data_IF_696602972682
#
_entry.id   IF_696602972682
#
_cell.length_a   1.000
_cell.length_b   1.000
_cell.length_c   1.000
_cell.angle_alpha   90.00
_cell.angle_beta   90.00
_cell.angle_gamma   90.00
#
_symmetry.space_group_name_H-M   'P 1'
#
loop_
_entity.id
_entity.type
_entity.pdbx_description
1 polymer ?
#
# COMPACT_ATOMS: atom_id res chain seq x y z
N UNK A 1 44.90 37.62 53.16
CA UNK A 1 44.02 36.55 53.27
C UNK A 1 43.46 36.22 52.63
N UNK A 2 43.47 35.93 51.18
CA UNK A 2 42.47 36.35 50.39
C UNK A 2 42.51 35.05 49.40
N UNK A 3 41.55 34.24 49.64
CA UNK A 3 40.85 32.87 49.43
C UNK A 3 40.03 33.14 47.78
N UNK A 4 40.86 32.71 46.88
CA UNK A 4 40.45 32.57 45.36
C UNK A 4 39.51 31.20 45.42
N UNK A 5 38.33 31.63 44.99
CA UNK A 5 37.62 30.10 44.75
C UNK A 5 37.65 29.91 43.25
N UNK A 6 38.35 29.08 42.71
CA UNK A 6 38.23 28.71 41.54
C UNK A 6 36.40 28.22 40.99
N UNK A 7 36.34 28.97 40.14
CA UNK A 7 35.00 28.02 39.37
C UNK A 7 35.55 27.02 38.28
N UNK A 8 35.60 25.82 38.22
CA UNK A 8 35.85 25.17 37.58
C UNK A 8 34.44 25.01 36.48
N UNK A 9 34.78 25.66 35.38
CA UNK A 9 34.20 25.63 34.17
C UNK A 9 33.87 24.33 33.70
N UNK A 10 32.60 23.21 33.87
CA UNK A 10 32.61 22.43 33.09
C UNK A 10 31.99 22.71 32.12
N UNK A 11 32.45 23.19 31.21
CA UNK A 11 31.77 22.82 29.55
C UNK A 11 31.53 21.39 29.83
N UNK A 12 30.74 20.99 29.48
CA UNK A 12 29.87 19.80 28.89
C UNK A 12 29.60 19.91 27.45
N UNK A 13 30.79 19.04 26.64
CA UNK A 13 30.50 19.18 25.17
C UNK A 13 28.90 18.57 24.89
N UNK A 14 28.44 19.54 24.01
CA UNK A 14 27.26 19.15 23.65
C UNK A 14 27.04 17.55 22.81
N UNK A 15 26.66 16.62 23.45
CA UNK A 15 26.00 15.41 22.77
C UNK A 15 26.05 14.87 21.41
N UNK A 16 26.68 15.12 20.85
CA UNK A 16 26.41 15.36 19.20
C UNK A 16 25.14 14.00 19.01
N UNK A 17 23.91 14.40 19.33
CA UNK A 17 22.82 13.16 18.43
C UNK A 17 23.19 12.73 17.54
N UNK A 18 23.54 11.27 17.10
CA UNK A 18 23.99 10.48 16.56
C UNK A 18 22.68 10.98 15.37
N UNK A 19 22.72 11.61 14.60
CA UNK A 19 22.02 12.20 13.15
C UNK A 19 21.26 11.16 12.95
N UNK A 20 20.00 10.66 13.40
CA UNK A 20 19.79 8.80 12.72
C UNK A 20 20.16 9.13 11.10
N UNK A 21 20.15 7.79 10.69
CA UNK A 21 21.10 7.25 9.51
C UNK A 21 20.09 7.19 8.43
N UNK A 22 19.04 7.79 8.40
CA UNK A 22 17.66 7.85 7.77
C UNK A 22 16.90 9.78 7.52
N UNK A 23 17.63 10.28 8.27
CA UNK A 23 17.44 12.15 8.51
C UNK A 23 18.48 12.55 7.05
N UNK A 24 17.85 13.04 6.42
CA UNK A 24 18.89 14.07 5.16
C UNK A 24 19.33 15.33 5.78
N UNK A 25 21.09 15.04 6.08
CA UNK A 25 21.01 16.20 6.74
C UNK A 25 21.52 17.52 5.87
N UNK A 26 21.27 18.41 6.27
CA UNK A 26 21.04 19.93 5.92
C UNK A 26 19.62 19.93 4.96
N UNK A 27 18.59 19.19 5.47
CA UNK A 27 17.52 19.61 4.54
C UNK A 27 16.40 20.20 5.07
N UNK A 28 16.20 21.67 4.22
CA UNK A 28 15.50 22.23 4.74
C UNK A 28 14.88 23.09 3.25
N UNK A 29 13.39 22.23 3.56
CA UNK A 29 12.69 22.72 2.08
C UNK A 29 11.90 23.82 1.84
N UNK A 30 12.65 24.71 2.90
CA UNK A 30 12.29 26.46 2.59
C UNK A 30 12.68 27.47 2.49
N UNK A 31 14.05 26.52 2.74
CA UNK A 31 15.25 27.36 1.90
C UNK A 31 15.57 26.97 0.39
N UNK A 32 15.53 28.12 -0.45
CA UNK A 32 15.97 27.47 -1.97
C UNK A 32 16.87 26.61 -1.82
N UNK A 33 18.21 26.80 -1.50
CA UNK A 33 19.40 26.86 -1.99
C UNK A 33 20.16 24.89 -0.74
N UNK A 34 19.02 25.29 -0.21
CA UNK A 34 18.69 23.25 0.53
C UNK A 34 18.01 22.87 -0.10
N UNK A 35 17.16 23.30 -0.85
CA UNK A 35 15.65 22.51 -1.38
C UNK A 35 16.08 21.38 -3.04
N UNK A 36 16.41 20.18 -2.53
CA UNK A 36 16.76 19.68 -3.84
C UNK A 36 15.08 19.12 -4.67
N UNK A 37 14.34 19.98 -5.22
CA UNK A 37 13.59 19.77 -6.03
C UNK A 37 12.86 18.51 -6.79
N UNK A 38 14.31 17.96 -7.10
CA UNK A 38 14.26 16.79 -8.16
C UNK A 38 14.04 15.46 -7.16
N UNK A 39 14.27 15.57 -6.11
CA UNK A 39 14.57 14.17 -5.08
C UNK A 39 13.13 14.74 -4.74
N UNK A 40 12.56 15.90 -4.24
CA UNK A 40 10.75 15.89 -3.67
C UNK A 40 9.99 14.92 -5.10
N UNK A 41 10.15 15.63 -6.09
CA UNK A 41 9.18 15.20 -6.93
C UNK A 41 9.72 13.73 -7.52
N UNK A 42 10.67 13.30 -7.56
CA UNK A 42 10.42 12.02 -7.72
C UNK A 42 10.48 11.16 -6.29
N UNK A 43 10.48 11.67 -5.47
CA UNK A 43 9.76 10.92 -4.06
C UNK A 43 8.34 10.93 -3.99
N UNK A 44 7.57 12.14 -4.25
CA UNK A 44 6.28 11.97 -4.77
C UNK A 44 5.47 10.93 -5.67
N UNK A 45 6.55 11.09 -6.88
CA UNK A 45 5.90 9.93 -8.01
C UNK A 45 6.21 8.52 -7.42
N UNK A 46 7.17 8.12 -6.79
CA UNK A 46 7.30 7.06 -6.37
C UNK A 46 6.11 6.95 -5.33
N UNK A 47 6.52 7.55 -4.34
CA UNK A 47 4.96 7.08 -3.33
C UNK A 47 3.83 7.10 -3.76
N UNK A 48 3.19 8.07 -5.08
CA UNK A 48 1.98 7.75 -5.41
C UNK A 48 1.27 6.55 -6.20
N UNK A 49 3.10 6.23 -7.34
CA UNK A 49 2.58 4.88 -7.77
C UNK A 49 2.38 4.32 -6.88
N UNK A 50 3.36 3.73 -5.70
CA UNK A 50 3.21 2.81 -4.58
C UNK A 50 1.47 3.15 -4.18
N UNK A 51 0.82 3.77 -3.59
CA UNK A 51 -0.06 4.21 -3.55
C UNK A 51 -1.25 3.82 -4.13
N UNK A 52 -0.95 4.36 -5.44
CA UNK A 52 -1.90 3.65 -6.58
C UNK A 52 -2.64 1.84 -6.22
N UNK A 53 -0.93 1.05 -6.66
CA UNK A 53 -1.20 -0.17 -6.19
C UNK A 53 -1.68 -0.64 -4.77
N UNK A 54 -1.30 0.13 -3.54
CA UNK A 54 -2.00 -0.02 -2.68
C UNK A 54 -3.54 0.06 -2.30
N UNK A 55 -3.88 1.21 -3.18
CA UNK A 55 -5.64 1.27 -3.17
C UNK A 55 -5.99 -0.09 -4.28
N UNK A 56 -5.45 -0.35 -5.45
CA UNK A 56 -5.45 -1.96 -5.87
C UNK A 56 -5.93 -2.92 -4.86
N UNK A 57 -4.99 -3.29 -4.30
CA UNK A 57 -4.40 -4.30 -3.28
C UNK A 57 -5.83 -4.25 -2.40
N UNK A 58 -5.96 -2.88 -1.76
CA UNK A 58 -6.98 -2.55 -0.76
C UNK A 58 -8.59 -3.30 -1.13
N UNK A 59 -8.68 -2.73 -2.67
CA UNK A 59 -9.93 -2.83 -2.70
C UNK A 59 -10.00 -4.54 -3.76
N UNK A 60 -9.27 -5.44 -4.12
CA UNK A 60 -9.22 -6.40 -4.61
C UNK A 60 -10.18 -7.13 -4.21
N UNK A 61 -10.60 -7.64 -2.79
CA UNK A 61 -11.42 -7.90 -2.61
C UNK A 61 -12.99 -7.66 -2.83
N UNK A 62 -13.03 -6.02 -2.71
CA UNK A 62 -14.27 -6.15 -3.16
C UNK A 62 -14.64 -6.31 -4.85
N UNK A 63 -13.66 -6.29 -5.51
CA UNK A 63 -13.23 -6.58 -6.70
C UNK A 63 -13.72 -8.40 -7.54
N UNK A 64 -13.05 -8.78 -6.31
CA UNK A 64 -13.45 -10.58 -6.71
C UNK A 64 -14.55 -11.09 -5.53
N UNK A 65 -15.14 -10.39 -4.65
CA UNK A 65 -16.03 -11.05 -3.89
C UNK A 65 -17.13 -11.25 -4.89
N UNK A 66 -17.93 -10.38 -5.81
CA UNK A 66 -19.32 -11.05 -6.75
C UNK A 66 -18.98 -12.08 -7.19
N UNK A 67 -17.32 -12.58 -7.86
CA UNK A 67 -17.49 -13.60 -8.53
C UNK A 67 -17.22 -15.34 -7.89
N UNK A 68 -17.03 -14.74 -6.70
CA UNK A 68 -16.54 -16.18 -5.48
C UNK A 68 -18.36 -17.50 -5.65
N UNK A 69 -19.23 -16.17 -5.62
CA UNK A 69 -20.18 -16.80 -5.62
C UNK A 69 -20.82 -17.93 -6.73
N UNK A 70 -20.51 -17.41 -7.81
CA UNK A 70 -20.44 -18.09 -9.04
C UNK A 70 -19.37 -19.08 -9.82
N UNK A 71 -18.65 -18.37 -8.84
CA UNK A 71 -17.15 -19.37 -8.53
C UNK A 71 -18.17 -21.08 -8.17
N UNK A 72 -18.38 -20.99 -7.14
CA UNK A 72 -19.25 -22.41 -6.40
C UNK A 72 -18.85 -22.43 -5.08
N UNK A 73 -18.38 -20.96 -4.62
CA UNK A 73 -18.30 -21.00 -3.01
C UNK A 73 -19.41 -20.80 -2.27
N UNK A 74 -19.73 -21.71 -1.65
CA UNK A 74 -20.60 -21.16 -0.60
C UNK A 74 -20.69 -20.40 0.35
N UNK A 75 -20.76 -19.31 -0.07
CA UNK A 75 -20.30 -18.41 1.04
C UNK A 75 -21.56 -17.14 0.91
N UNK A 76 -22.62 -17.44 2.33
CA UNK A 76 -23.84 -15.87 3.07
C UNK A 76 -23.00 -14.97 2.49
N UNK A 77 -24.32 -14.19 2.20
CA UNK A 77 -24.29 -12.60 1.84
C UNK A 77 -23.47 -11.81 2.80
N UNK A 78 -23.74 -11.96 4.31
CA UNK A 78 -23.35 -11.57 5.38
C UNK A 78 -21.23 -11.92 4.84
N UNK A 79 -20.94 -13.19 4.55
CA UNK A 79 -19.83 -13.22 4.78
C UNK A 79 -19.15 -12.85 3.41
N UNK A 80 -19.64 -12.31 2.22
CA UNK A 80 -19.24 -11.54 1.28
C UNK A 80 -19.35 -10.06 1.77
N UNK A 81 -19.98 -9.41 2.76
CA UNK A 81 -20.08 -8.48 3.20
C UNK A 81 -18.64 -8.25 3.90
N UNK A 82 -18.21 -9.09 4.88
CA UNK A 82 -17.35 -9.50 6.05
C UNK A 82 -15.85 -9.07 4.78
N UNK A 83 -15.91 -10.14 3.84
CA UNK A 83 -14.52 -10.00 2.66
C UNK A 83 -14.76 -8.69 2.05
N UNK A 84 -15.28 -7.85 2.28
CA UNK A 84 -15.39 -6.62 1.44
C UNK A 84 -15.08 -5.41 2.86
N UNK A 85 -15.18 -5.53 3.74
CA UNK A 85 -15.44 -4.27 5.31
C UNK A 85 -14.20 -4.46 5.81
N UNK A 86 -13.76 -6.38 5.91
CA UNK A 86 -12.56 -5.97 6.71
C UNK A 86 -10.74 -5.36 5.88
N UNK A 87 -10.96 -5.36 5.23
CA UNK A 87 -9.43 -4.62 4.55
C UNK A 87 -9.63 -3.30 5.23
N UNK A 88 -11.21 -2.62 4.94
CA UNK A 88 -11.19 -1.23 5.38
C UNK A 88 -10.76 -0.72 6.79
N UNK A 89 -11.29 -2.07 7.54
CA UNK A 89 -11.22 -2.16 9.11
C UNK A 89 -9.93 -2.87 9.67
N UNK A 90 -8.72 -3.14 8.83
CA UNK A 90 -7.40 -3.50 8.85
C UNK A 90 -6.59 -2.56 8.30
N UNK A 91 -6.70 -1.64 6.98
CA UNK A 91 -6.51 -0.21 7.13
C UNK A 91 -6.30 0.79 8.08
N UNK A 92 -7.50 0.59 8.86
CA UNK A 92 -7.36 1.75 9.75
C UNK A 92 -6.73 1.34 10.91
N UNK A 93 -6.55 0.06 11.20
CA UNK A 93 -5.70 -0.09 11.98
C UNK A 93 -4.02 -0.16 11.90
N UNK A 94 -3.81 -0.23 10.70
CA UNK A 94 -2.64 -0.51 10.36
C UNK A 94 -2.23 1.15 9.72
N UNK A 95 -2.93 1.77 9.76
CA UNK A 95 -2.44 3.57 9.52
C UNK A 95 -2.02 3.52 10.88
N UNK A 96 -2.77 3.43 11.91
CA UNK A 96 -1.93 4.25 13.61
C UNK A 96 -0.49 3.32 13.75
N UNK A 97 0.22 2.31 12.72
CA UNK A 97 1.63 1.33 12.85
C UNK A 97 2.31 2.61 11.57
N UNK A 98 1.25 2.43 10.30
CA UNK A 98 2.37 3.43 9.24
C UNK A 98 2.78 4.79 9.96
N UNK A 99 1.85 5.38 10.47
CA UNK A 99 2.13 6.94 10.95
C UNK A 99 3.50 7.17 11.66
N UNK A 100 4.00 5.84 12.19
CA UNK A 100 5.43 5.74 12.63
C UNK A 100 6.57 5.83 12.27
N UNK A 101 6.57 5.02 10.92
CA UNK A 101 7.08 4.49 10.24
C UNK A 101 8.22 5.39 9.53
N UNK A 102 7.90 6.36 9.08
CA UNK A 102 8.71 7.14 7.98
C UNK A 102 10.15 7.39 8.98
N UNK A 103 9.74 8.25 10.54
CA UNK A 103 10.97 8.10 11.13
C UNK A 103 12.02 7.60 11.57
N UNK A 104 11.36 6.25 11.50
CA UNK A 104 11.96 5.24 12.56
C UNK A 104 12.93 4.27 11.20
N UNK A 105 12.17 3.96 9.77
CA UNK A 105 12.81 3.56 8.87
C UNK A 105 13.08 4.24 7.62
N UNK A 106 12.60 5.79 7.69
CA UNK A 106 12.82 6.03 6.57
C UNK A 106 11.72 6.09 5.23
N UNK A 107 11.37 6.74 4.17
CA UNK A 107 10.41 6.58 3.43
C UNK A 107 10.55 6.00 2.11
N UNK A 108 12.18 5.65 1.92
CA UNK A 108 12.70 4.94 0.88
C UNK A 108 12.77 2.97 1.38
N UNK A 109 12.65 2.86 2.80
CA UNK A 109 12.73 1.34 3.33
C UNK A 109 11.17 1.01 3.31
N UNK A 110 10.47 2.55 3.97
CA UNK A 110 8.50 1.88 4.30
C UNK A 110 8.34 1.61 2.85
N UNK A 111 8.83 2.44 1.59
CA UNK A 111 7.82 2.17 0.47
C UNK A 111 8.50 0.61 -0.14
N UNK A 112 9.40 0.25 -0.35
CA UNK A 112 10.38 -0.92 -0.52
C UNK A 112 9.59 -2.18 0.37
N UNK A 113 9.67 -2.16 1.75
CA UNK A 113 8.99 -3.02 2.31
C UNK A 113 7.04 -3.19 2.03
N UNK A 114 6.81 -1.87 1.83
CA UNK A 114 5.16 -2.08 1.93
C UNK A 114 4.79 -2.72 0.26
N UNK A 115 5.46 -2.28 -0.29
CA UNK A 115 5.56 -2.78 -1.84
C UNK A 115 5.44 -4.74 -2.33
N UNK A 116 6.07 -4.64 -1.40
CA UNK A 116 6.75 -6.55 -0.89
C UNK A 116 5.56 -7.32 -0.38
N UNK A 117 5.42 -6.28 0.52
CA UNK A 117 4.02 -6.80 1.67
C UNK A 117 2.53 -7.00 1.01
N UNK A 118 2.89 -6.14 -0.33
CA UNK A 118 1.58 -6.13 -1.29
C UNK A 118 1.14 -7.56 -2.30
N UNK A 119 2.39 -7.68 -2.59
CA UNK A 119 2.61 -9.12 -3.09
C UNK A 119 1.93 -10.49 -2.49
N UNK A 120 1.99 -10.59 -1.09
CA UNK A 120 0.97 -11.55 -0.20
C UNK A 120 -0.04 -11.65 -0.53
N UNK A 121 -0.60 -10.46 -0.06
CA UNK A 121 -2.37 -11.08 -0.44
C UNK A 121 -2.70 -11.23 -1.74
N UNK A 122 -1.99 -10.48 -2.85
CA UNK A 122 -2.19 -10.58 -4.19
C UNK A 122 -1.93 -12.38 -4.81
N UNK A 123 -0.96 -12.96 -3.93
CA UNK A 123 -0.80 -14.03 -4.31
C UNK A 123 -1.46 -15.01 -3.61
N UNK A 124 -1.91 -14.85 -2.47
CA UNK A 124 -2.88 -15.20 -1.71
C UNK A 124 -3.95 -15.71 -2.60
N UNK A 125 -4.81 -14.28 -2.74
CA UNK A 125 -6.03 -14.50 -4.04
C UNK A 125 -5.85 -14.80 -5.08
N UNK A 126 -4.74 -14.81 -5.68
CA UNK A 126 -4.32 -15.81 -6.69
C UNK A 126 -4.62 -17.01 -6.88
N UNK A 127 -3.95 -17.92 -5.79
CA UNK A 127 -4.99 -19.25 -5.66
C UNK A 127 -5.47 -19.67 -4.85
N UNK A 128 -6.18 -18.85 -4.02
CA UNK A 128 -6.89 -19.72 -3.31
C UNK A 128 -8.22 -19.69 -3.98
N UNK A 129 -8.93 -18.44 -5.11
CA UNK A 129 -9.78 -18.30 -6.13
C UNK A 129 -9.96 -19.63 -7.05
N UNK A 130 -8.94 -20.27 -7.23
CA UNK A 130 -9.08 -21.54 -7.75
C UNK A 130 -9.25 -22.04 -7.41
N UNK A 131 -9.42 -22.65 -6.07
CA UNK A 131 -10.50 -23.38 -5.36
C UNK A 131 -11.70 -23.31 -4.31
N UNK A 132 -12.53 -23.68 -4.99
CA UNK A 132 -13.85 -23.54 -3.91
C UNK A 132 -13.95 -24.06 -2.72
N UNK A 133 -13.00 -24.88 -2.57
CA UNK A 133 -13.16 -25.38 -1.05
C UNK A 133 -12.43 -24.69 -0.04
N UNK A 134 -11.65 -23.75 -0.58
CA UNK A 134 -10.98 -22.67 0.24
C UNK A 134 -12.17 -22.71 1.57
N UNK A 135 -11.59 -22.55 2.73
CA UNK A 135 -11.61 -22.41 3.84
C UNK A 135 -11.90 -21.03 4.27
N UNK A 136 -13.68 -20.08 4.67
CA UNK A 136 -13.68 -18.56 4.71
C UNK A 136 -12.77 -18.05 5.66
N UNK A 137 -12.17 -19.00 6.74
CA UNK A 137 -11.09 -18.18 7.23
C UNK A 137 -9.85 -17.85 6.78
N UNK A 138 -9.15 -18.83 5.66
CA UNK A 138 -8.24 -18.62 4.70
C UNK A 138 -8.52 -16.90 4.06
N UNK A 139 -10.01 -16.80 2.89
CA UNK A 139 -10.21 -15.89 2.70
C UNK A 139 -10.42 -14.48 3.37
N UNK A 140 -11.11 -14.64 4.67
CA UNK A 140 -10.80 -13.59 5.38
C UNK A 140 -9.32 -13.26 5.94
N UNK A 141 -8.48 -13.79 6.53
CA UNK A 141 -7.17 -13.61 6.52
C UNK A 141 -6.64 -12.72 5.62
N UNK A 142 -7.32 -13.84 3.90
CA UNK A 142 -6.32 -12.87 2.84
C UNK A 142 -6.65 -11.17 2.54
N UNK A 143 -8.43 -11.21 2.75
CA UNK A 143 -9.03 -9.80 3.07
C UNK A 143 -8.51 -8.62 4.28
N UNK A 144 -8.19 -8.91 5.76
CA UNK A 144 -7.45 -8.44 6.07
C UNK A 144 -6.07 -8.11 5.53
N UNK A 145 -5.62 -8.70 4.89
CA UNK A 145 -3.94 -8.84 4.84
C UNK A 145 -4.18 -7.40 3.81
N UNK A 146 -5.24 -7.29 2.62
CA UNK A 146 -5.30 -6.42 1.63
C UNK A 146 -5.44 -4.88 2.58
N UNK A 147 -5.95 -4.69 3.60
CA UNK A 147 -5.95 -3.30 4.68
C UNK A 147 -4.56 -2.86 4.55
N UNK A 148 -3.31 -3.57 4.08
CA UNK A 148 -2.17 -3.18 4.44
C UNK A 148 -1.89 -1.41 2.88
N UNK A 149 -2.38 -1.83 2.36
CA UNK A 149 -2.60 -0.81 0.71
C UNK A 149 -3.01 0.60 1.20
N UNK A 150 -4.10 0.53 2.03
CA UNK A 150 -4.87 1.62 2.40
C UNK A 150 -3.88 2.09 3.89
N UNK A 151 -3.31 0.97 4.55
CA UNK A 151 -2.29 1.39 5.91
C UNK A 151 -1.78 2.44 5.28
N UNK A 152 -0.67 2.24 4.08
CA UNK A 152 0.43 2.64 3.81
C UNK A 152 0.32 4.33 3.46
N UNK A 153 -1.06 4.95 3.41
CA UNK A 153 -1.27 6.37 3.24
C UNK A 153 -0.93 7.03 4.46
N UNK A 154 -1.00 6.68 5.22
CA UNK A 154 -0.47 7.16 6.86
C UNK A 154 0.73 7.44 6.76
N UNK A 155 1.49 6.82 6.04
CA UNK A 155 3.08 7.13 6.07
C UNK A 155 3.40 7.93 4.82
N UNK A 156 2.94 7.51 3.81
CA UNK A 156 3.18 8.49 2.44
C UNK A 156 2.89 9.52 2.42
N UNK A 157 1.90 10.28 3.19
CA UNK A 157 1.32 11.45 3.38
C UNK A 157 2.07 12.73 3.79
N UNK A 158 2.53 11.88 5.62
CA UNK A 158 3.45 12.85 5.76
C UNK A 158 5.06 12.77 5.53
N UNK A 159 5.35 11.81 5.14
CA UNK A 159 7.14 11.75 3.84
C UNK A 159 6.72 12.98 2.52
N UNK A 160 5.69 12.96 2.23
CA UNK A 160 5.49 14.22 0.90
C UNK A 160 5.57 15.36 1.79
N UNK A 161 4.77 15.74 3.03
CA UNK A 161 5.04 16.96 3.80
C UNK A 161 6.10 17.36 3.66
N UNK A 162 6.96 16.18 4.43
CA UNK A 162 8.75 16.40 4.85
C UNK A 162 9.28 17.08 3.38
N UNK A 163 9.25 16.53 2.84
CA UNK A 163 9.83 16.78 0.97
C UNK A 163 9.70 18.08 0.81
N UNK A 164 9.07 18.91 1.15
CA UNK A 164 8.47 20.09 -0.12
C UNK A 164 8.06 21.31 0.75
N UNK A 165 8.53 22.34 0.32
CA UNK A 165 8.25 23.79 0.69
C UNK A 165 6.85 24.00 1.32
N UNK A 166 6.79 24.54 2.31
CA UNK A 166 5.11 25.10 2.55
C UNK A 166 4.34 25.62 1.71
N UNK A 167 4.89 26.42 1.00
CA UNK A 167 4.05 26.91 -0.45
C UNK A 167 3.55 25.98 -1.83
N UNK A 168 4.17 24.24 -2.05
CA UNK A 168 4.19 23.55 -2.59
C UNK A 168 3.55 22.42 -1.94
N UNK A 169 3.57 22.21 -0.96
CA UNK A 169 3.26 21.00 0.24
C UNK A 169 1.52 20.81 -0.13
N UNK A 170 0.77 21.87 -0.20
CA UNK A 170 -0.70 21.24 -0.26
C UNK A 170 -0.66 20.78 -1.68
N UNK A 171 0.30 21.43 -2.67
CA UNK A 171 -0.19 20.91 -4.14
C UNK A 171 0.50 19.71 -3.86
N UNK A 172 1.35 19.14 -3.86
CA UNK A 172 2.07 17.90 -3.24
C UNK A 172 1.16 17.12 -2.82
N UNK A 173 0.44 17.21 -1.73
CA UNK A 173 -0.29 16.21 -0.70
C UNK A 173 -1.81 16.04 -1.44
N UNK A 174 -2.11 17.24 -2.29
CA UNK A 174 -3.87 17.29 -3.44
C UNK A 174 -3.06 16.32 -3.96
N UNK A 175 -1.93 16.03 -5.03
CA UNK A 175 -1.50 15.29 -6.41
C UNK A 175 -1.54 14.10 -5.38
N UNK A 176 -0.74 13.66 -4.78
CA UNK A 176 -0.63 12.38 -4.05
C UNK A 176 -2.23 11.58 -3.50
N UNK A 177 -3.17 12.46 -2.76
CA UNK A 177 -3.91 12.20 -2.44
C UNK A 177 -5.14 12.08 -3.74
N UNK A 178 -5.22 12.47 -4.31
CA UNK A 178 -6.03 12.41 -5.64
C UNK A 178 -5.62 11.38 -6.67
N UNK A 179 -4.25 11.16 -7.20
CA UNK A 179 -4.17 10.57 -7.98
C UNK A 179 -3.73 8.77 -7.19
N UNK A 180 -3.65 9.29 -5.98
CA UNK A 180 -2.81 7.87 -5.32
C UNK A 180 -4.70 7.23 -5.17
N UNK A 181 -5.72 7.76 -4.90
CA UNK A 181 -7.02 7.19 -4.87
C UNK A 181 -7.64 6.42 -6.04
N UNK A 182 -6.96 7.04 -7.71
CA UNK A 182 -7.63 5.74 -8.34
C UNK A 182 -7.35 4.73 -8.65
N UNK A 183 -5.97 4.62 -7.54
CA UNK A 183 -6.43 2.86 -7.38
C UNK A 183 -7.69 1.91 -7.26
N UNK A 184 -8.00 2.62 -6.35
CA UNK A 184 -9.17 2.28 -6.18
C UNK A 184 -10.61 2.23 -7.53
N UNK A 185 -10.22 3.41 -8.45
CA UNK A 185 -10.88 2.95 -9.68
C UNK A 185 -10.42 1.91 -10.47
N UNK A 186 -9.05 2.21 -10.61
CA UNK A 186 -8.20 1.36 -11.25
C UNK A 186 -8.87 -0.29 -10.68
N UNK A 187 -8.67 -1.09 -9.90
CA UNK A 187 -8.97 -2.46 -9.66
C UNK A 187 -10.71 -2.17 -9.82
N UNK A 188 -11.63 -1.57 -9.61
CA UNK A 188 -13.14 -1.84 -9.81
C UNK A 188 -13.20 -1.68 -11.45
N UNK A 189 -12.54 -0.93 -11.91
CA UNK A 189 -12.58 -0.78 -13.71
C UNK A 189 -12.18 -1.90 -14.30
N UNK A 190 -10.88 -1.85 -13.81
CA UNK A 190 -9.76 -2.88 -14.93
C UNK A 190 -10.12 -4.48 -14.53
N UNK A 191 -10.26 -4.54 -12.95
CA UNK A 191 -10.44 -6.14 -12.77
C UNK A 191 -11.38 -6.74 -13.34
N UNK A 192 -12.47 -6.69 -13.50
CA UNK A 192 -13.79 -7.53 -14.19
C UNK A 192 -12.97 -7.55 -15.90
N UNK A 193 -12.73 -6.24 -16.50
CA UNK A 193 -12.05 -6.55 -17.73
C UNK A 193 -11.01 -7.52 -18.20
N UNK A 194 -10.19 -7.64 -16.47
CA UNK A 194 -8.82 -8.48 -16.94
C UNK A 194 -9.62 -9.95 -16.68
N UNK A 195 -10.55 -10.09 -15.68
CA UNK A 195 -11.65 -11.35 -15.24
C UNK A 195 -11.91 -12.00 -17.10
N UNK A 196 -12.33 -11.07 -17.64
CA UNK A 196 -13.25 -11.54 -19.35
C UNK A 196 -12.17 -12.46 -20.18
N UNK A 197 -10.68 -12.12 -19.94
CA UNK A 197 -10.21 -12.85 -21.03
C UNK A 197 -9.00 -13.30 -20.08
N UNK A 198 -7.98 -14.45 -21.21
CA UNK A 198 -6.33 -14.77 -20.98
C UNK A 198 -5.90 -13.85 -20.62
N UNK A 199 -4.73 -13.52 -19.73
CA UNK A 199 -4.06 -12.37 -19.81
C UNK A 199 -2.21 -13.21 -20.31
N UNK A 200 -1.64 -12.74 -21.06
CA UNK A 200 -0.34 -12.85 -21.94
C UNK A 200 -0.40 -14.10 -22.63
N UNK A 201 -2.01 -14.69 -22.88
CA UNK A 201 -1.64 -16.11 -23.54
C UNK A 201 -1.07 -17.17 -22.79
N UNK A 202 -1.23 -17.36 -21.27
CA UNK A 202 -0.93 -18.17 -20.87
C UNK A 202 -1.87 -19.13 -20.76
N UNK A 203 -1.60 -20.31 -21.63
CA UNK A 203 -2.19 -21.76 -21.76
C UNK A 203 -2.36 -22.55 -20.72
N UNK A 204 -1.31 -22.33 -19.75
CA UNK A 204 -0.51 -23.16 -18.63
C UNK A 204 -1.88 -22.70 -17.16
N UNK A 205 -2.56 -21.72 -17.45
CA UNK A 205 -3.83 -21.29 -15.95
C UNK A 205 -5.26 -21.63 -16.97
N UNK A 206 -5.46 -22.33 -16.82
CA UNK A 206 -7.12 -22.77 -17.23
C UNK A 206 -8.11 -21.60 -16.58
N UNK A 207 -9.03 -21.59 -17.60
CA UNK A 207 -10.39 -20.71 -17.13
C UNK A 207 -11.06 -21.37 -16.55
N UNK A 208 -11.72 -20.41 -15.23
CA UNK A 208 -12.28 -20.84 -13.99
C UNK A 208 -14.04 -20.83 -14.78
N UNK A 209 -14.47 -22.60 -14.79
CA UNK A 209 -16.05 -22.44 -15.19
C UNK A 209 -16.84 -22.20 -14.12
N UNK A 210 -17.73 -20.88 -14.52
CA UNK A 210 -19.40 -20.66 -13.94
C UNK A 210 -20.06 -21.50 -13.35
N UNK A 211 -21.12 -21.41 -12.47
CA UNK A 211 -21.88 -22.40 -11.76
C UNK A 211 -23.19 -21.37 -11.83
N UNK A 212 -24.40 -22.20 -11.83
CA UNK A 212 -25.30 -21.44 -11.59
C UNK A 212 -25.86 -20.73 -12.76
N UNK A 213 -26.82 -19.68 -13.16
CA UNK A 213 -26.95 -18.67 -14.04
C UNK A 213 -26.32 -18.57 -15.68
N UNK A 214 -24.73 -18.69 -14.76
CA UNK A 214 -23.96 -18.37 -15.76
C UNK A 214 -22.75 -19.90 -16.11
N UNK A 215 -23.58 -21.43 -15.90
CA UNK A 215 -22.98 -22.01 -15.95
C UNK A 215 -22.47 -22.73 -17.71
N UNK A 216 -20.91 -23.02 -17.50
CA UNK A 216 -20.37 -23.16 -18.52
C UNK A 216 -19.48 -22.18 -19.27
N UNK A 217 -20.28 -20.69 -18.63
CA UNK A 217 -18.96 -19.30 -19.53
C UNK A 217 -18.04 -19.32 -18.54
N UNK A 218 -16.68 -18.92 -19.26
CA UNK A 218 -15.28 -19.49 -18.73
C UNK A 218 -15.17 -17.84 -18.60
N UNK A 219 -13.94 -17.72 -17.03
CA UNK A 219 -13.56 -16.62 -16.56
C UNK A 219 -12.39 -17.08 -15.62
N UNK A 220 -11.37 -15.50 -15.79
CA UNK A 220 -10.50 -15.61 -15.55
C UNK A 220 -9.74 -14.98 -14.01
N UNK A 221 -10.90 -14.95 -13.20
CA UNK A 221 -11.06 -14.19 -12.02
C UNK A 221 -9.50 -13.82 -10.95
N UNK A 222 -9.02 -14.81 -10.89
CA UNK A 222 -7.17 -14.66 -10.53
C UNK A 222 -6.54 -13.68 -11.41
N UNK A 223 -6.43 -13.47 -12.31
CA UNK A 223 -6.50 -12.73 -13.46
C UNK A 223 -6.02 -11.12 -12.80
N UNK A 224 -7.41 -10.41 -11.95
CA UNK A 224 -7.78 -9.21 -11.03
C UNK A 224 -6.19 -9.10 -10.18
N UNK A 225 -5.88 -10.43 -9.29
CA UNK A 225 -4.79 -10.89 -8.15
C UNK A 225 -3.32 -10.91 -8.87
N UNK A 226 -2.94 -11.67 -10.23
CA UNK A 226 -1.81 -11.42 -10.73
C UNK A 226 -1.22 -10.36 -11.36
N UNK A 227 -2.51 -9.61 -11.92
CA UNK A 227 -2.06 -8.53 -12.64
C UNK A 227 -1.58 -7.36 -12.33
N UNK A 228 -1.01 -7.28 -10.84
CA UNK A 228 -0.62 -5.87 -10.30
C UNK A 228 0.47 -6.50 -9.62
N UNK A 229 0.96 -7.76 -9.28
CA UNK A 229 2.04 -8.24 -9.06
C UNK A 229 3.61 -7.74 -9.31
N UNK A 230 3.73 -7.39 -10.99
CA UNK A 230 4.62 -7.44 -11.18
C UNK A 230 5.23 -5.50 -11.56
N UNK A 231 4.15 -5.36 -11.07
CA UNK A 231 4.37 -3.29 -10.63
C UNK A 231 4.39 -2.75 -9.52
N UNK A 232 4.40 -4.21 -8.48
CA UNK A 232 4.71 -3.91 -7.41
C UNK A 232 6.39 -4.20 -7.05
N UNK A 233 6.87 -5.10 -7.76
CA UNK A 233 8.36 -5.23 -7.24
C UNK A 233 9.11 -3.93 -8.28
N UNK A 234 8.37 -3.33 -9.21
CA UNK A 234 9.71 -2.67 -9.56
C UNK A 234 9.74 -0.67 -9.18
#
# INVERSE_FOLDING_TARGET
>A
MSMTTSHADSSAAPTEKRASKYVLQDWEPNNPEKWDSKLAWRTLTITTYSLILGFCVWFLPSAIAPKLTLLGFNLSASQLYWLTALPGLAAGLLRLVYMFLPPLIGTRKMVGITSLLFVIPMLGWFYVVQDNTTPYAVLLTLAFMCGIGSGAFSGYMPSTGYFFPKRLSGTALGLQGGIGNLGMSVIQLVGPILMGFGLFGMTWLAPQTLVGEHAGEQIWVYNAAIFFVPWSII
#
